data_IF_944299317229
#
_entry.id   IF_944299317229
#
_cell.length_a   1.000
_cell.length_b   1.000
_cell.length_c   1.000
_cell.angle_alpha   90.00
_cell.angle_beta   90.00
_cell.angle_gamma   90.00
#
_symmetry.space_group_name_H-M   'P 1'
#
loop_
_entity.id
_entity.type
_entity.pdbx_description
1 polymer ?
#
# COMPACT_ATOMS: atom_id res chain seq x y z
N UNK A 1 -38.28 36.91 -23.26
CA UNK A 1 -37.01 36.08 -23.12
C UNK A 1 -37.44 35.04 -22.53
N UNK A 2 -38.42 34.20 -22.68
CA UNK A 2 -38.96 32.91 -22.20
C UNK A 2 -39.55 31.65 -22.71
N UNK A 3 -39.04 31.33 -24.10
CA UNK A 3 -40.02 30.27 -24.98
C UNK A 3 -39.42 29.24 -25.51
N UNK A 4 -38.09 29.01 -24.46
CA UNK A 4 -37.36 27.28 -24.96
C UNK A 4 -38.09 26.19 -23.61
N UNK A 5 -38.74 26.05 -23.09
CA UNK A 5 -39.39 25.22 -22.19
C UNK A 5 -40.59 24.66 -23.08
N UNK A 6 -40.97 24.46 -24.26
CA UNK A 6 -41.73 23.45 -24.79
C UNK A 6 -41.23 22.01 -24.44
N UNK A 7 -42.18 21.05 -24.43
CA UNK A 7 -42.46 19.42 -24.32
C UNK A 7 -41.14 18.87 -24.37
N UNK A 8 -40.41 18.89 -25.79
CA UNK A 8 -39.18 18.77 -26.33
C UNK A 8 -37.74 19.25 -24.91
N UNK A 9 -38.22 20.23 -24.51
CA UNK A 9 -36.64 20.54 -23.55
C UNK A 9 -36.95 19.87 -22.41
N UNK A 10 -38.50 19.52 -21.91
CA UNK A 10 -38.46 18.85 -20.60
C UNK A 10 -37.90 17.46 -20.60
N UNK A 11 -38.43 16.66 -21.51
CA UNK A 11 -38.10 15.60 -21.91
C UNK A 11 -36.52 15.13 -22.32
N UNK A 12 -35.61 16.43 -23.02
CA UNK A 12 -34.30 15.67 -22.90
C UNK A 12 -33.96 16.03 -21.29
N UNK A 13 -34.42 17.50 -20.68
CA UNK A 13 -33.83 17.76 -19.31
C UNK A 13 -34.00 16.44 -18.36
N UNK A 14 -35.25 15.90 -18.30
CA UNK A 14 -35.51 14.65 -17.57
C UNK A 14 -34.25 13.46 -18.06
N UNK A 15 -34.18 13.00 -19.04
CA UNK A 15 -33.24 12.63 -19.34
C UNK A 15 -31.97 12.69 -19.22
N UNK A 16 -31.67 14.00 -19.16
CA UNK A 16 -29.81 14.42 -18.74
C UNK A 16 -30.54 14.10 -17.07
N UNK A 17 -31.37 14.55 -16.64
CA UNK A 17 -31.49 14.40 -15.42
C UNK A 17 -31.11 12.63 -14.73
N UNK A 18 -32.01 11.70 -15.49
CA UNK A 18 -31.90 10.86 -15.22
C UNK A 18 -30.43 9.82 -15.40
N UNK A 19 -29.94 10.34 -16.35
CA UNK A 19 -28.51 10.32 -16.41
C UNK A 19 -27.45 10.62 -15.59
N UNK A 20 -27.94 11.71 -14.59
CA UNK A 20 -26.65 11.97 -13.73
C UNK A 20 -27.17 11.44 -12.42
N UNK A 21 -28.58 10.75 -12.57
CA UNK A 21 -28.95 9.96 -11.33
C UNK A 21 -28.10 8.17 -11.30
N UNK A 22 -28.02 8.05 -12.56
CA UNK A 22 -27.62 6.85 -12.79
C UNK A 22 -26.24 6.87 -12.60
N UNK A 23 -25.58 7.62 -12.89
CA UNK A 23 -24.02 8.45 -12.90
C UNK A 23 -23.34 7.98 -11.52
N UNK A 24 -24.10 9.31 -10.62
CA UNK A 24 -24.01 9.25 -9.33
C UNK A 24 -24.39 8.89 -8.48
N UNK A 25 -25.48 7.80 -8.46
CA UNK A 25 -25.10 6.55 -7.55
C UNK A 25 -24.53 5.58 -7.98
N UNK A 26 -23.94 5.09 -9.18
CA UNK A 26 -23.24 4.06 -9.36
C UNK A 26 -22.14 4.79 -8.98
N UNK A 27 -21.25 5.90 -8.76
CA UNK A 27 -20.16 6.49 -8.21
C UNK A 27 -20.08 6.34 -6.87
N UNK A 28 -20.80 6.53 -6.18
CA UNK A 28 -21.32 6.42 -4.59
C UNK A 28 -21.78 4.90 -4.01
N UNK A 29 -21.53 4.00 -5.03
CA UNK A 29 -21.51 2.87 -4.41
C UNK A 29 -20.26 2.39 -5.01
N UNK A 30 -19.78 2.51 -5.87
CA UNK A 30 -18.54 2.78 -6.14
C UNK A 30 -17.41 2.56 -5.17
N UNK A 31 -17.85 4.17 -4.23
CA UNK A 31 -17.25 4.86 -3.74
C UNK A 31 -17.17 3.82 -2.20
N UNK A 32 -18.06 3.49 -1.97
CA UNK A 32 -18.58 2.85 -0.67
C UNK A 32 -17.73 1.50 -0.83
N UNK A 33 -17.75 0.57 -2.08
CA UNK A 33 -17.18 -0.20 -2.00
C UNK A 33 -16.35 -0.42 -1.66
N UNK A 34 -14.97 0.46 -2.51
CA UNK A 34 -13.61 0.81 -2.16
C UNK A 34 -12.99 1.10 -0.66
N UNK A 35 -13.92 1.85 -0.35
CA UNK A 35 -14.16 1.74 1.39
C UNK A 35 -14.16 0.80 2.66
N UNK A 36 -14.81 0.21 1.65
CA UNK A 36 -15.22 -1.44 1.89
C UNK A 36 -13.90 -2.21 2.55
N UNK A 37 -13.37 -2.68 1.19
CA UNK A 37 -11.90 -2.73 0.99
C UNK A 37 -11.17 -2.87 1.75
N UNK A 38 -11.14 -1.36 1.52
CA UNK A 38 -9.90 -0.81 2.42
C UNK A 38 -10.16 -1.09 3.68
N UNK A 39 -11.07 -0.73 4.28
CA UNK A 39 -11.24 -1.37 6.14
C UNK A 39 -11.04 -2.70 5.84
N UNK A 40 -11.75 -3.94 5.56
CA UNK A 40 -11.41 -4.93 5.65
C UNK A 40 -9.50 -5.73 5.78
N UNK A 41 -8.69 -4.55 4.83
CA UNK A 41 -7.65 -4.50 4.80
C UNK A 41 -7.04 -4.42 6.24
N UNK A 42 -7.29 -3.00 6.19
CA UNK A 42 -6.89 -2.38 7.46
C UNK A 42 -6.83 -3.43 8.85
N UNK A 43 -8.50 -3.65 8.94
CA UNK A 43 -8.49 -4.98 9.79
C UNK A 43 -7.88 -6.02 10.06
N UNK A 44 -7.55 -6.61 9.31
CA UNK A 44 -6.75 -7.91 8.86
C UNK A 44 -5.34 -7.36 9.12
N UNK A 45 -4.85 -6.42 9.14
CA UNK A 45 -3.60 -5.76 9.23
C UNK A 45 -3.21 -5.67 10.77
N UNK A 46 -4.38 -5.32 11.45
CA UNK A 46 -4.97 -4.40 12.80
C UNK A 46 -4.59 -5.66 13.76
N UNK A 47 -4.95 -6.85 13.10
CA UNK A 47 -5.79 -8.59 14.06
C UNK A 47 -4.19 -9.16 13.97
N UNK A 48 -3.40 -9.11 12.40
CA UNK A 48 -1.98 -9.49 12.54
C UNK A 48 -1.20 -8.65 13.68
N UNK A 49 -1.39 -7.53 13.40
CA UNK A 49 -0.28 -6.36 14.78
C UNK A 49 -0.41 -6.60 15.97
N UNK A 50 -1.74 -7.27 16.59
CA UNK A 50 -2.27 -7.51 17.69
C UNK A 50 -1.99 -8.92 17.84
N UNK A 51 -2.00 -10.19 17.10
CA UNK A 51 -1.44 -11.42 17.55
C UNK A 51 0.15 -11.29 18.22
N UNK A 52 0.46 -12.29 19.05
CA UNK A 52 1.86 -12.29 19.80
C UNK A 52 2.99 -12.73 18.49
N UNK A 53 3.83 -12.11 19.00
CA UNK A 53 5.20 -11.64 18.06
C UNK A 53 5.52 -12.74 17.65
N UNK A 54 6.01 -12.33 16.16
CA UNK A 54 6.34 -14.55 16.16
C UNK A 54 7.98 -14.04 16.25
N UNK A 55 8.43 -15.26 17.01
CA UNK A 55 10.02 -15.58 17.40
C UNK A 55 10.71 -16.34 16.37
N UNK A 56 11.64 -15.59 15.39
CA UNK A 56 12.68 -16.20 14.25
C UNK A 56 14.06 -16.61 14.85
N UNK A 57 14.43 -18.26 14.92
CA UNK A 57 15.63 -17.85 15.09
C UNK A 57 15.21 -18.56 17.16
N UNK A 58 16.25 -19.11 17.67
CA UNK A 58 16.99 -19.52 18.85
C UNK A 58 16.80 -18.16 19.62
N UNK A 59 16.51 -18.09 20.88
CA UNK A 59 16.25 -16.84 21.79
C UNK A 59 17.94 -16.81 22.23
N UNK A 60 19.48 -15.61 22.34
CA UNK A 60 19.99 -15.81 22.68
C UNK A 60 20.73 -16.55 24.27
N UNK A 61 21.28 -17.70 24.30
CA UNK A 61 21.39 -18.69 25.52
C UNK A 61 20.62 -19.71 25.71
N UNK A 62 20.07 -19.90 24.67
CA UNK A 62 19.00 -20.91 24.84
C UNK A 62 19.70 -22.10 24.52
N UNK A 63 20.04 -22.89 25.69
CA UNK A 63 20.76 -24.04 25.47
C UNK A 63 19.63 -25.11 24.45
N UNK A 64 19.99 -25.57 23.37
CA UNK A 64 20.06 -26.87 22.44
C UNK A 64 18.35 -26.99 22.40
N UNK A 65 17.70 -26.35 22.85
CA UNK A 65 16.13 -26.23 22.18
C UNK A 65 16.16 -26.49 20.92
N UNK A 66 15.69 -27.29 20.10
CA UNK A 66 15.33 -26.95 18.57
C UNK A 66 14.40 -26.02 18.24
N UNK A 67 15.07 -24.63 17.61
CA UNK A 67 14.59 -23.60 17.33
C UNK A 67 12.95 -24.34 16.65
N UNK A 68 12.28 -23.05 17.05
CA UNK A 68 10.67 -23.53 16.86
C UNK A 68 10.59 -23.64 15.32
N UNK A 69 9.76 -24.37 14.67
CA UNK A 69 9.17 -24.52 13.16
C UNK A 69 8.93 -23.63 12.89
N UNK A 70 9.28 -23.04 11.73
CA UNK A 70 9.01 -21.86 10.45
C UNK A 70 7.82 -21.96 10.42
N UNK A 71 6.70 -21.16 10.81
CA UNK A 71 5.19 -20.92 10.60
C UNK A 71 4.60 -20.77 8.97
N UNK A 72 3.83 -21.45 7.97
CA UNK A 72 3.61 -20.69 6.26
C UNK A 72 3.50 -19.31 6.11
N UNK A 73 4.28 -18.99 5.31
CA UNK A 73 4.77 -17.47 4.91
C UNK A 73 3.49 -17.11 4.91
N UNK A 74 1.95 -17.30 4.53
CA UNK A 74 1.14 -17.09 3.87
C UNK A 74 0.67 -15.95 5.20
N UNK A 75 0.90 -17.22 6.50
CA UNK A 75 0.20 -17.30 7.99
C UNK A 75 0.59 -15.73 8.81
N UNK A 76 1.99 -15.28 8.08
CA UNK A 76 2.74 -14.40 9.26
C UNK A 76 2.91 -13.28 8.49
N UNK A 77 1.83 -12.50 7.42
CA UNK A 77 2.02 -11.20 6.91
C UNK A 77 1.36 -10.04 7.78
N UNK A 78 1.82 -8.96 8.06
CA UNK A 78 1.41 -8.08 8.94
C UNK A 78 2.06 -8.43 10.48
N UNK A 79 2.48 -9.69 10.64
CA UNK A 79 2.46 -9.72 12.48
C UNK A 79 3.76 -9.03 12.86
N UNK A 80 4.07 -8.71 13.77
CA UNK A 80 5.55 -8.49 14.83
C UNK A 80 6.06 -9.65 14.76
N UNK A 81 7.30 -9.34 14.38
CA UNK A 81 8.55 -10.06 14.66
C UNK A 81 9.55 -9.67 15.12
N UNK A 82 10.22 -10.99 16.23
CA UNK A 82 11.31 -10.41 16.68
C UNK A 82 12.39 -11.66 15.86
N UNK A 83 13.30 -11.81 15.53
CA UNK A 83 14.63 -12.13 14.94
C UNK A 83 15.38 -12.28 15.36
N UNK A 84 16.14 -12.78 15.45
CA UNK A 84 17.85 -13.69 16.79
C UNK A 84 18.60 -13.75 15.64
N UNK A 85 19.69 -13.79 15.59
CA UNK A 85 20.69 -14.34 14.64
C UNK A 85 21.83 -13.40 13.77
N UNK A 86 22.59 -13.58 12.97
CA UNK A 86 24.07 -12.60 12.17
C UNK A 86 23.61 -12.38 11.41
N UNK A 87 23.77 -11.09 10.66
CA UNK A 87 23.52 -10.51 9.55
C UNK A 87 24.76 -11.22 8.23
N UNK A 88 24.55 -11.29 7.03
CA UNK A 88 25.36 -11.60 5.82
C UNK A 88 25.18 -10.48 5.02
N UNK A 89 26.56 -9.38 5.93
CA UNK A 89 26.71 -7.81 5.29
C UNK A 89 27.19 -8.09 3.88
N UNK A 90 27.80 -9.09 3.30
CA UNK A 90 28.45 -9.03 2.21
C UNK A 90 27.15 -9.58 0.99
N UNK A 91 25.89 -10.26 1.25
CA UNK A 91 24.87 -10.09 0.89
C UNK A 91 24.24 -9.32 1.08
N UNK A 92 24.44 -7.87 1.25
CA UNK A 92 23.18 -7.16 1.30
C UNK A 92 22.48 -6.12 -0.57
N UNK A 93 21.57 -6.27 -0.52
CA UNK A 93 21.13 -5.36 -1.89
C UNK A 93 20.73 -3.84 -1.47
N UNK A 94 21.03 -3.03 -2.25
CA UNK A 94 20.22 -2.20 -2.82
C UNK A 94 19.43 -1.75 -3.74
N UNK A 95 18.17 -1.98 -2.69
CA UNK A 95 16.73 -1.65 -4.28
C UNK A 95 16.91 0.12 -4.64
N UNK A 96 16.77 0.29 -5.73
CA UNK A 96 17.04 1.22 -6.39
C UNK A 96 15.66 2.03 -6.57
N UNK A 97 15.35 3.56 -6.97
CA UNK A 97 14.21 4.07 -7.30
C UNK A 97 13.06 3.49 -5.89
N UNK A 98 13.51 3.93 -4.64
CA UNK A 98 13.05 4.46 -3.37
C UNK A 98 12.77 5.95 -3.15
N UNK A 99 11.73 6.65 -3.25
CA UNK A 99 11.65 7.82 -2.99
C UNK A 99 11.20 7.97 -1.55
N UNK A 100 11.89 8.65 -0.94
CA UNK A 100 11.45 9.45 0.72
C UNK A 100 11.53 10.68 0.44
N UNK A 101 10.19 11.57 1.16
CA UNK A 101 10.08 12.73 1.30
C UNK A 101 10.68 13.61 0.07
N UNK A 102 10.31 12.97 -1.25
CA UNK A 102 10.79 13.49 -3.07
C UNK A 102 12.47 13.21 -3.07
N UNK A 103 13.18 12.98 -2.08
CA UNK A 103 14.74 12.48 -2.17
C UNK A 103 14.57 11.34 -2.54
N UNK A 104 15.30 10.85 -3.78
CA UNK A 104 15.64 9.33 -4.16
C UNK A 104 16.77 8.45 -3.77
N UNK A 105 16.50 7.79 -3.54
CA UNK A 105 17.46 6.61 -2.73
C UNK A 105 16.49 5.24 -2.60
N UNK A 106 17.58 4.31 -1.85
CA UNK A 106 17.46 2.79 -1.59
C UNK A 106 17.04 2.19 -0.69
N UNK A 107 15.75 1.36 -1.11
CA UNK A 107 15.40 0.26 -0.13
C UNK A 107 17.17 -0.61 0.39
N UNK A 108 17.42 -1.27 1.38
CA UNK A 108 18.20 -2.06 2.29
C UNK A 108 18.33 -3.00 2.66
N UNK A 109 18.18 -3.84 1.79
CA UNK A 109 17.91 -5.05 2.12
C UNK A 109 19.05 -6.35 2.88
N UNK A 110 19.41 -7.29 3.92
CA UNK A 110 20.37 -8.10 4.23
C UNK A 110 19.84 -9.39 4.82
N UNK A 111 20.08 -10.39 4.38
CA UNK A 111 19.84 -11.21 4.81
C UNK A 111 20.40 -11.44 6.30
N UNK A 112 19.70 -12.05 6.98
CA UNK A 112 19.92 -12.58 8.35
C UNK A 112 20.09 -14.17 8.49
N UNK A 113 21.03 -14.73 9.04
CA UNK A 113 21.10 -16.00 9.41
C UNK A 113 20.40 -16.31 10.66
N UNK A 114 19.38 -17.10 10.75
CA UNK A 114 19.05 -17.19 12.14
C UNK A 114 19.66 -18.09 12.88
N UNK A 115 19.61 -17.78 14.12
CA UNK A 115 20.29 -18.42 15.33
C UNK A 115 19.35 -19.31 15.40
N UNK A 116 20.65 -21.02 15.41
CA UNK A 116 19.81 -22.27 15.94
C UNK A 116 19.85 -22.81 14.60
N UNK A 117 19.76 -22.25 13.67
CA UNK A 117 19.36 -22.96 11.91
C UNK A 117 20.33 -22.70 11.22
N UNK A 118 20.26 -23.40 9.44
CA UNK A 118 20.73 -23.14 8.65
C UNK A 118 19.77 -22.85 7.55
N UNK A 119 18.91 -21.57 7.95
CA UNK A 119 17.96 -20.91 7.35
C UNK A 119 18.40 -18.91 7.61
N UNK A 120 17.80 -18.42 6.78
CA UNK A 120 17.99 -17.00 6.41
C UNK A 120 16.63 -16.49 6.53
N UNK A 121 16.53 -15.22 7.13
CA UNK A 121 15.32 -14.29 6.41
C UNK A 121 15.73 -13.15 5.96
N UNK A 122 14.84 -12.31 5.29
CA UNK A 122 15.65 -11.03 4.55
C UNK A 122 15.31 -10.23 5.34
N UNK A 123 15.89 -9.34 5.83
CA UNK A 123 15.78 -7.96 6.95
C UNK A 123 15.88 -6.92 5.76
N UNK A 124 14.65 -6.31 5.46
CA UNK A 124 14.12 -4.68 5.18
C UNK A 124 14.39 -3.74 5.96
N UNK A 125 15.79 -3.16 6.09
CA UNK A 125 16.77 -2.75 7.33
C UNK A 125 16.11 -1.24 6.90
N UNK A 126 15.93 -0.59 6.21
CA UNK A 126 15.87 0.91 6.12
C UNK A 126 16.06 1.74 4.89
N UNK A 127 15.81 2.96 4.77
CA UNK A 127 15.75 3.67 3.35
C UNK A 127 17.30 4.43 3.52
N UNK A 128 18.12 4.79 2.48
CA UNK A 128 19.69 5.80 2.48
C UNK A 128 19.33 6.44 1.22
N UNK A 129 19.43 7.75 1.57
CA UNK A 129 19.74 8.91 0.33
C UNK A 129 20.23 8.14 -0.45
N UNK A 130 20.34 8.05 -2.04
CA UNK A 130 21.10 7.90 -3.39
C UNK A 130 22.25 9.27 -3.36
N UNK A 131 23.39 8.81 -3.95
CA UNK A 131 24.40 9.78 -4.42
C UNK A 131 23.42 11.18 -5.72
N UNK A 132 23.49 12.06 -5.37
CA UNK A 132 23.00 13.11 -5.76
C UNK A 132 23.36 13.00 -7.52
N UNK A 133 25.74 12.92 -7.09
CA UNK A 133 25.99 13.28 -8.47
C UNK A 133 26.27 11.99 -9.36
N UNK A 134 26.66 10.75 -9.00
CA UNK A 134 26.68 9.40 -9.26
C UNK A 134 25.57 8.61 -9.04
N UNK A 135 24.62 7.84 -9.78
CA UNK A 135 23.71 7.29 -9.16
C UNK A 135 23.97 5.86 -8.90
N UNK A 136 24.85 5.30 -9.45
CA UNK A 136 25.17 3.83 -9.82
C UNK A 136 26.53 3.79 -8.17
N UNK A 137 26.70 5.07 -7.46
CA UNK A 137 27.40 4.78 -6.27
C UNK A 137 26.62 4.39 -5.04
N UNK A 138 26.88 3.10 -4.28
CA UNK A 138 26.19 2.52 -3.27
C UNK A 138 26.76 3.42 -2.36
N UNK A 139 25.81 3.75 -1.22
CA UNK A 139 26.31 4.39 -0.01
C UNK A 139 26.95 3.47 1.12
N UNK A 140 27.68 3.62 1.22
CA UNK A 140 28.58 2.77 2.62
C UNK A 140 27.05 2.31 4.22
N UNK A 141 27.06 1.09 3.92
CA UNK A 141 26.67 0.39 4.88
C UNK A 141 27.15 0.20 6.14
N UNK A 142 27.02 0.70 7.21
CA UNK A 142 27.30 -0.02 8.54
C UNK A 142 26.34 -1.29 8.66
N UNK A 143 27.43 -2.32 9.11
CA UNK A 143 26.24 -3.70 9.37
C UNK A 143 26.76 -4.02 11.11
N UNK A 144 25.88 -4.35 11.93
CA UNK A 144 27.01 -5.34 13.46
C UNK A 144 27.55 -6.04 12.36
N UNK A 145 28.82 -6.54 13.18
CA UNK A 145 29.02 -7.74 13.08
C UNK A 145 28.58 -8.45 14.72
N UNK A 146 28.48 -9.81 14.19
CA UNK A 146 28.10 -10.77 15.52
C UNK A 146 26.46 -10.59 16.00
N UNK A 147 25.85 -11.50 16.45
CA UNK A 147 24.53 -11.50 16.97
C UNK A 147 23.98 -10.80 17.35
N UNK A 148 22.79 -10.48 16.37
CA UNK A 148 21.96 -8.95 16.56
C UNK A 148 19.98 -9.77 17.00
N UNK A 149 19.34 -8.78 17.74
CA UNK A 149 18.19 -9.09 17.76
C UNK A 149 17.45 -7.76 17.06
N UNK A 150 16.55 -8.26 16.37
CA UNK A 150 15.90 -7.47 15.02
C UNK A 150 13.96 -7.61 14.94
N UNK A 151 13.79 -6.49 15.95
CA UNK A 151 12.89 -6.58 15.69
C UNK A 151 11.64 -5.14 14.58
N UNK A 152 10.50 -5.94 14.19
CA UNK A 152 9.99 -5.83 12.59
C UNK A 152 8.98 -6.14 12.58
N UNK A 153 7.97 -6.07 11.24
CA UNK A 153 6.94 -6.64 10.76
C UNK A 153 7.13 -7.36 9.72
N UNK A 154 6.71 -8.68 9.48
CA UNK A 154 6.50 -9.67 8.64
C UNK A 154 5.65 -8.87 7.36
N UNK A 155 6.42 -9.18 6.13
CA UNK A 155 5.94 -8.79 5.21
C UNK A 155 5.87 -9.85 3.79
N UNK A 156 4.81 -10.40 2.88
CA UNK A 156 4.98 -11.04 2.35
C UNK A 156 6.06 -10.85 0.82
N UNK A 157 5.36 -9.47 0.03
CA UNK A 157 5.89 -9.02 -0.24
C UNK A 157 6.65 -7.62 -0.48
N UNK A 158 7.26 -7.33 -1.29
CA UNK A 158 7.67 -5.49 -1.35
C UNK A 158 6.38 -4.35 -2.06
N UNK A 159 6.16 -3.50 -1.95
CA UNK A 159 5.93 -2.64 -3.38
C UNK A 159 7.04 -2.68 -4.15
N UNK A 160 6.54 -2.96 -5.49
CA UNK A 160 7.67 -2.48 -6.60
C UNK A 160 6.87 -1.54 -7.44
N UNK A 161 8.05 -0.59 -7.76
CA UNK A 161 7.87 0.07 -8.79
C UNK A 161 7.49 -0.63 -10.28
N UNK A 162 6.45 0.10 -10.75
CA UNK A 162 5.73 -0.56 -12.28
C UNK A 162 7.40 -0.37 -13.68
N UNK A 163 7.91 -1.76 -14.20
CA UNK A 163 9.13 -1.47 -14.84
C UNK A 163 8.28 -2.09 -16.22
N UNK A 164 9.06 -1.26 -16.93
CA UNK A 164 8.83 -1.78 -18.73
C UNK A 164 10.24 -2.28 -19.28
N UNK A 165 9.63 -3.80 -19.73
CA UNK A 165 10.37 -4.20 -19.85
C UNK A 165 11.35 -5.54 -18.65
N UNK A 166 12.19 -6.34 -19.32
CA UNK A 166 12.57 -7.53 -18.31
C UNK A 166 14.04 -6.74 -17.65
N UNK A 167 13.89 -7.02 -16.29
CA UNK A 167 14.74 -6.88 -15.35
C UNK A 167 16.11 -7.80 -16.02
N UNK A 168 17.57 -7.26 -16.45
CA UNK A 168 18.50 -8.22 -16.91
C UNK A 168 18.89 -8.80 -14.87
N UNK A 169 19.54 -9.89 -15.46
CA UNK A 169 19.93 -11.21 -14.11
C UNK A 169 21.37 -10.19 -13.70
N UNK A 170 21.32 -10.43 -12.38
CA UNK A 170 22.53 -9.87 -11.52
C UNK A 170 23.80 -10.60 -11.40
N UNK A 171 24.32 -9.92 -11.81
CA UNK A 171 25.77 -10.16 -11.66
C UNK A 171 26.38 -10.91 -10.44
N UNK A 172 27.38 -11.66 -10.34
CA UNK A 172 27.99 -12.77 -8.93
C UNK A 172 27.67 -11.43 -7.76
N UNK A 173 28.57 -9.86 -8.09
CA UNK A 173 28.66 -9.41 -7.19
C UNK A 173 27.70 -8.13 -7.35
N UNK A 174 26.86 -7.89 -8.06
CA UNK A 174 25.72 -6.41 -7.97
C UNK A 174 25.15 -6.58 -7.39
N UNK A 175 25.01 -5.64 -6.24
CA UNK A 175 24.13 -5.38 -5.19
C UNK A 175 22.84 -4.23 -5.49
N UNK A 176 22.73 -3.63 -6.58
CA UNK A 176 22.28 -2.53 -7.18
C UNK A 176 21.54 -3.45 -7.89
N UNK A 177 19.77 -3.69 -7.48
CA UNK A 177 18.71 -4.12 -8.24
C UNK A 177 17.48 -3.43 -8.32
N UNK A 178 16.71 -3.50 -9.09
CA UNK A 178 15.40 -2.83 -9.19
C UNK A 178 13.98 -3.41 -8.28
N UNK A 179 14.19 -4.80 -8.45
CA UNK A 179 13.03 -6.11 -7.78
C UNK A 179 13.75 -6.61 -7.12
N UNK A 180 13.08 -7.38 -5.80
CA UNK A 180 13.13 -7.89 -5.20
C UNK A 180 12.55 -9.28 -5.42
N UNK A 181 13.07 -10.57 -5.66
CA UNK A 181 12.45 -11.51 -5.85
C UNK A 181 13.49 -12.80 -4.75
N UNK A 182 12.09 -13.33 -4.27
CA UNK A 182 13.15 -14.58 -2.92
C UNK A 182 14.05 -15.47 -3.55
N UNK A 183 13.53 -16.53 -5.42
CA UNK A 183 13.70 -17.51 -5.43
C UNK A 183 15.33 -16.66 -6.09
N UNK A 184 15.38 -15.99 -6.95
CA UNK A 184 16.54 -14.79 -7.95
C UNK A 184 17.49 -14.61 -7.02
N UNK A 185 16.81 -13.88 -5.51
CA UNK A 185 17.82 -13.62 -4.23
C UNK A 185 18.85 -14.86 -3.82
N UNK A 186 18.07 -16.11 -3.70
CA UNK A 186 18.75 -17.19 -2.90
C UNK A 186 19.38 -17.90 -3.72
N UNK A 187 19.38 -17.70 -5.22
CA UNK A 187 19.99 -18.68 -5.95
C UNK A 187 21.53 -17.66 -6.07
N UNK A 188 21.78 -16.50 -6.33
CA UNK A 188 22.53 -15.18 -6.55
C UNK A 188 23.68 -15.41 -5.26
N UNK A 189 22.29 -15.41 -3.99
CA UNK A 189 23.59 -15.82 -2.82
C UNK A 189 23.74 -16.83 -2.29
N UNK A 190 22.94 -17.83 -2.83
CA UNK A 190 23.85 -19.06 -2.47
C UNK A 190 22.99 -19.56 -1.19
N UNK A 191 22.13 -19.40 -0.69
CA UNK A 191 21.86 -19.58 0.44
C UNK A 191 19.95 -19.61 0.51
N UNK A 192 19.59 -20.43 1.61
CA UNK A 192 17.99 -20.74 1.81
C UNK A 192 17.51 -19.92 2.78
N UNK A 193 16.65 -18.93 1.98
CA UNK A 193 15.70 -17.95 2.40
C UNK A 193 14.34 -18.41 2.85
N UNK A 194 14.24 -18.29 3.67
CA UNK A 194 12.43 -18.02 4.27
C UNK A 194 11.89 -17.44 4.36
N UNK A 195 10.79 -17.03 3.03
CA UNK A 195 10.06 -16.19 2.20
C UNK A 195 9.45 -14.97 2.54
N UNK A 196 10.05 -14.58 3.35
CA UNK A 196 9.19 -13.74 4.55
C UNK A 196 10.34 -12.62 4.46
N UNK A 197 9.62 -11.51 4.31
CA UNK A 197 10.85 -9.94 4.89
C UNK A 197 9.92 -9.58 6.01
N UNK A 198 11.18 -9.50 6.94
CA UNK A 198 11.06 -8.44 7.84
C UNK A 198 11.47 -6.82 7.85
N UNK A 199 10.04 -6.40 7.94
CA UNK A 199 10.50 -4.88 7.64
C UNK A 199 10.83 -4.48 9.50
N UNK A 200 12.17 -4.00 9.15
CA UNK A 200 12.69 -3.44 10.56
C UNK A 200 12.05 -2.41 11.23
N UNK A 201 11.62 -2.15 12.27
CA UNK A 201 11.47 -1.03 12.87
C UNK A 201 12.20 -0.23 13.93
N UNK A 202 11.73 1.10 14.36
CA UNK A 202 12.67 2.01 14.92
C UNK A 202 13.30 1.40 16.32
N UNK A 203 14.56 0.81 16.44
CA UNK A 203 14.91 0.87 17.91
C UNK A 203 15.19 1.92 18.64
N UNK A 204 14.88 2.00 19.85
CA UNK A 204 15.69 2.91 20.69
C UNK A 204 17.34 3.05 20.96
N UNK A 205 18.09 3.91 20.60
CA UNK A 205 19.35 4.07 20.47
C UNK A 205 20.22 3.54 19.14
N UNK A 206 19.36 2.78 18.48
CA UNK A 206 20.07 2.06 17.21
C UNK A 206 20.50 2.60 16.26
N UNK A 207 21.26 3.17 15.59
CA UNK A 207 22.21 4.49 14.54
C UNK A 207 22.39 3.53 13.46
N UNK A 208 22.73 3.21 12.55
CA UNK A 208 23.13 2.83 11.50
C UNK A 208 23.01 3.51 10.07
N UNK A 209 22.46 4.40 10.15
CA UNK A 209 22.11 5.86 9.67
C UNK A 209 21.23 5.48 8.73
N UNK A 210 20.21 4.44 8.48
CA UNK A 210 19.22 4.12 7.91
C UNK A 210 17.69 4.68 8.33
N UNK A 211 16.72 5.03 7.22
CA UNK A 211 15.52 5.69 7.71
C UNK A 211 14.98 4.47 7.84
N UNK A 212 13.91 4.52 9.01
CA UNK A 212 12.55 3.54 8.79
C UNK A 212 11.22 3.91 9.60
N UNK A 213 11.16 5.67 9.28
CA UNK A 213 9.75 5.69 8.85
C UNK A 213 9.02 5.36 7.26
N UNK A 214 8.77 3.93 7.82
CA UNK A 214 7.68 3.42 7.11
C UNK A 214 6.34 4.23 6.79
N UNK A 215 6.21 4.77 5.10
CA UNK A 215 4.70 5.29 4.61
C UNK A 215 3.84 4.30 4.95
N UNK A 216 3.47 4.34 5.90
CA UNK A 216 1.43 3.19 6.35
C UNK A 216 1.13 4.30 5.44
N UNK A 217 0.79 3.77 3.99
CA UNK A 217 -0.67 4.01 3.07
C UNK A 217 -1.32 4.71 4.11
N UNK A 218 -1.73 5.69 4.31
CA UNK A 218 -2.53 6.76 5.64
C UNK A 218 -3.97 6.12 4.94
N UNK A 219 -4.89 5.88 5.79
CA UNK A 219 -6.22 5.44 5.76
C UNK A 219 -7.31 6.17 4.57
N UNK A 220 -7.36 5.83 3.96
CA UNK A 220 -7.62 7.00 2.57
C UNK A 220 -9.57 6.12 2.66
N UNK A 221 -9.78 5.28 3.68
CA UNK A 221 -11.45 4.90 3.77
C UNK A 221 -11.98 6.16 3.77
N UNK A 222 -11.82 7.00 4.92
CA UNK A 222 -12.53 8.35 5.02
C UNK A 222 -12.64 9.13 4.07
N UNK A 223 -11.76 8.72 3.00
CA UNK A 223 -11.48 10.05 1.97
C UNK A 223 -12.42 9.25 0.99
N UNK A 224 -12.55 8.23 0.67
CA UNK A 224 -13.92 6.97 -0.13
C UNK A 224 -15.25 7.86 0.28
N UNK A 225 -15.20 7.68 1.90
CA UNK A 225 -17.04 7.71 2.26
C UNK A 225 -17.06 9.40 2.01
N UNK A 226 -16.22 10.33 2.17
CA UNK A 226 -16.26 11.15 1.87
C UNK A 226 -17.03 11.75 0.33
N UNK A 227 -15.89 10.81 -0.73
CA UNK A 227 -16.50 10.95 -1.87
C UNK A 227 -17.44 10.32 -1.91
N UNK A 228 -17.90 9.52 -1.54
CA UNK A 228 -19.54 8.92 -1.61
C UNK A 228 -20.68 9.34 -1.10
N UNK A 229 -20.37 10.47 0.19
CA UNK A 229 -21.53 11.07 0.11
C UNK A 229 -22.00 12.20 -0.64
N UNK A 230 -20.52 13.05 -1.08
CA UNK A 230 -20.11 14.23 -2.32
C UNK A 230 -21.35 13.63 -3.50
N UNK A 231 -21.21 12.27 -3.76
CA UNK A 231 -21.97 11.45 -5.23
C UNK A 231 -23.19 11.75 -4.81
N UNK A 232 -23.73 11.29 -3.55
CA UNK A 232 -24.99 10.92 -3.39
C UNK A 232 -26.04 12.36 -2.94
N UNK A 233 -25.02 13.61 -2.50
CA UNK A 233 -25.32 14.55 -1.91
C UNK A 233 -25.84 15.86 -3.76
N UNK A 234 -24.72 15.54 -4.71
CA UNK A 234 -24.98 15.58 -6.11
C UNK A 234 -26.08 15.57 -6.27
N UNK A 235 -25.97 13.70 -6.21
CA UNK A 235 -27.77 13.31 -6.70
C UNK A 235 -29.20 13.45 -6.64
N UNK A 236 -29.03 13.82 -5.32
CA UNK A 236 -30.16 14.12 -4.53
C UNK A 236 -30.62 16.00 -5.03
N UNK A 237 -29.30 15.98 -4.88
CA UNK A 237 -29.36 18.02 -5.59
C UNK A 237 -30.34 17.68 -6.82
N UNK A 238 -29.63 16.98 -7.69
CA UNK A 238 -30.09 16.78 -9.60
C UNK A 238 -31.74 16.60 -9.33
N UNK A 239 -31.69 15.51 -8.50
CA UNK A 239 -33.38 15.15 -8.34
C UNK A 239 -34.48 16.01 -7.50
N UNK A 240 -33.77 16.80 -6.80
CA UNK A 240 -34.94 18.32 -6.28
C UNK A 240 -34.89 19.34 -7.08
N UNK A 241 -33.99 19.56 -8.03
CA UNK A 241 -33.53 20.96 -9.17
C UNK A 241 -34.96 20.30 -10.01
N UNK A 242 -34.47 18.95 -10.73
CA UNK A 242 -35.68 18.32 -11.54
C UNK A 242 -36.98 18.30 -11.48
N UNK A 243 -37.01 18.30 -10.05
CA UNK A 243 -38.68 17.85 -9.40
C UNK A 243 -39.14 18.91 -9.84
N UNK A 244 -38.58 20.32 -9.69
CA UNK A 244 -38.55 22.03 -9.27
C UNK A 244 -38.96 22.44 -10.62
N UNK A 245 -38.12 22.02 -12.01
CA UNK A 245 -38.63 22.27 -13.27
C UNK A 245 -39.86 21.18 -13.46
N UNK A 246 -39.99 20.69 -13.36
CA UNK A 246 -41.03 19.76 -13.32
C UNK A 246 -42.36 20.39 -12.30
N UNK A 247 -42.61 21.28 -11.32
CA UNK A 247 -43.62 21.89 -11.15
C UNK A 247 -43.84 22.80 -11.53
N UNK A 248 -42.73 23.38 -11.96
CA UNK A 248 -42.81 24.88 -12.80
C UNK A 248 -43.21 24.94 -14.15
N UNK A 249 -43.16 24.27 -14.43
CA UNK A 249 -43.61 23.70 -16.16
C UNK A 249 -45.17 23.34 -15.83
N UNK A 250 -45.14 22.62 -15.49
CA UNK A 250 -47.36 22.44 -14.69
C UNK A 250 -47.69 23.50 -15.20
N UNK A 251 -47.27 24.34 -13.83
CA UNK A 251 -47.80 25.68 -13.59
C UNK A 251 -47.83 26.69 -14.79
N UNK A 252 -47.06 26.59 -15.26
CA UNK A 252 -47.28 27.51 -16.74
C UNK A 252 -48.02 26.87 -17.70
N UNK A 253 -48.59 25.72 -18.06
CA UNK A 253 -49.50 24.90 -18.99
C UNK A 253 -51.14 25.07 -18.46
N UNK A 254 -50.83 25.48 -16.67
CA UNK A 254 -52.29 25.77 -16.60
C UNK A 254 -52.67 27.05 -16.77
N UNK A 255 -51.95 27.71 -16.60
CA UNK A 255 -52.22 29.75 -17.23
C UNK A 255 -52.02 29.79 -18.57
N UNK A 256 -51.67 28.76 -19.57
CA UNK A 256 -51.89 29.04 -20.68
C UNK A 256 -53.21 28.38 -21.08
N UNK A 257 -53.66 27.34 -20.49
CA UNK A 257 -55.03 26.66 -20.96
C UNK A 257 -56.36 27.51 -20.53
N UNK A 258 -56.05 28.65 -19.52
CA UNK A 258 -57.42 29.36 -18.65
C UNK A 258 -57.52 30.88 -19.71
N UNK A 259 -56.76 31.05 -20.24
CA UNK A 259 -56.05 32.42 -21.39
C UNK A 259 -57.01 32.22 -22.62
N UNK A 260 -57.72 31.08 -23.38
CA UNK A 260 -58.23 30.77 -24.20
C UNK A 260 -59.56 30.61 -24.71
N UNK A 261 -59.69 30.91 -23.49
CA UNK A 261 -61.63 30.78 -22.78
C UNK A 261 -62.10 31.63 -23.17
N UNK A 262 -61.90 32.63 -23.56
CA UNK A 262 -63.20 34.10 -24.34
C UNK A 262 -62.63 34.58 -25.30
#
# INVERSE_FOLDING_TARGET
MVSFYGRRGIGLASVLALAVVILGVNLGLWQLRRAEEKASLQQAQDRAAAAPALELGAPAGADASPAPTLPAPVSVDGRQVQATGTFVAERSVFLDNRTRESVAGFHVLTPLKLAGRDAHVMVLRGWIPRDPYERSRLPGLTTPAGPVHVSGVAVKDLQQPMMLGEEPEPGPQDRLWQHFEYRKFADWAGIELYPVIVRQTVEPGYRDGLARDWNEPGTSVDRHRAYAFQWFAMTAAAILIWIILLWRSRAVDVEEGTGRGH
#
